data_IF_408210438584
#
_entry.id   IF_408210438584
#
_cell.length_a   1.000
_cell.length_b   1.000
_cell.length_c   1.000
_cell.angle_alpha   90.00
_cell.angle_beta   90.00
_cell.angle_gamma   90.00
#
_symmetry.space_group_name_H-M   'P 1'
#
loop_
_entity.id
_entity.type
_entity.pdbx_description
1 polymer ?
#
# COMPACT_ATOMS: atom_id res chain seq x y z
N UNK A 1 27.05 17.87 10.98
CA UNK A 1 27.40 17.91 9.51
C UNK A 1 28.31 19.52 9.17
N UNK A 2 29.44 18.91 8.90
CA UNK A 2 30.30 20.20 8.07
C UNK A 2 29.29 20.82 6.75
N UNK A 3 29.70 22.50 7.00
CA UNK A 3 28.55 22.80 6.53
C UNK A 3 29.02 22.89 5.06
N UNK A 4 28.08 23.03 3.82
CA UNK A 4 28.69 22.48 2.74
C UNK A 4 29.35 23.58 2.10
N UNK A 5 30.65 23.77 1.73
CA UNK A 5 31.64 24.32 1.24
C UNK A 5 30.93 24.58 -0.36
N UNK A 6 29.78 25.37 -0.83
CA UNK A 6 29.45 25.46 -1.82
C UNK A 6 30.59 25.39 -3.06
N UNK A 7 31.70 26.54 -3.05
CA UNK A 7 32.90 26.25 -4.06
C UNK A 7 33.45 25.76 -4.15
N UNK A 8 33.90 24.62 -3.29
CA UNK A 8 34.57 23.43 -2.95
C UNK A 8 34.00 22.60 -3.84
N UNK A 9 32.34 22.54 -3.54
CA UNK A 9 31.27 21.01 -3.97
C UNK A 9 31.12 21.50 -5.72
N UNK A 10 31.33 22.70 -6.02
CA UNK A 10 31.03 23.04 -7.43
C UNK A 10 32.06 22.57 -8.31
N UNK A 11 33.36 22.75 -7.76
CA UNK A 11 35.18 22.26 -8.19
C UNK A 11 34.74 20.58 -8.46
N UNK A 12 34.31 20.41 -7.39
CA UNK A 12 34.44 18.87 -7.23
C UNK A 12 33.40 18.25 -8.20
N UNK A 13 32.32 18.68 -8.36
CA UNK A 13 31.60 18.52 -9.16
C UNK A 13 31.86 18.55 -10.69
N UNK A 14 32.46 19.56 -10.95
CA UNK A 14 33.17 20.17 -12.37
C UNK A 14 33.89 18.97 -12.99
N UNK A 15 34.75 18.89 -11.60
CA UNK A 15 35.77 17.95 -11.72
C UNK A 15 35.41 16.34 -12.07
N UNK A 16 34.29 15.70 -11.64
CA UNK A 16 33.57 14.89 -11.80
C UNK A 16 33.11 14.62 -13.30
N UNK A 17 33.11 15.92 -13.76
CA UNK A 17 32.09 15.93 -15.00
C UNK A 17 32.99 15.57 -16.03
N UNK A 18 34.22 15.74 -15.57
CA UNK A 18 35.56 15.77 -16.76
C UNK A 18 35.62 14.31 -16.60
N UNK A 19 35.49 13.21 -15.89
CA UNK A 19 35.41 11.95 -16.22
C UNK A 19 34.36 10.97 -16.77
N UNK A 20 33.03 12.26 -17.58
CA UNK A 20 32.00 11.40 -18.37
C UNK A 20 32.25 10.53 -18.97
N UNK A 21 33.07 10.61 -19.84
CA UNK A 21 33.03 9.92 -21.01
C UNK A 21 34.21 8.58 -20.76
N UNK A 22 34.44 8.48 -19.24
CA UNK A 22 35.11 7.21 -18.11
C UNK A 22 34.08 6.93 -17.39
N UNK A 23 33.37 5.48 -17.72
CA UNK A 23 32.35 5.68 -16.65
C UNK A 23 32.91 4.67 -15.11
N UNK A 24 34.17 4.26 -15.11
CA UNK A 24 34.80 3.52 -14.23
C UNK A 24 35.45 5.04 -13.42
N UNK A 25 36.36 5.44 -13.69
CA UNK A 25 36.79 6.82 -13.10
C UNK A 25 36.04 7.80 -12.95
N UNK A 26 34.77 7.94 -13.33
CA UNK A 26 33.73 8.38 -12.89
C UNK A 26 32.92 8.28 -11.45
N UNK A 27 32.93 6.46 -11.50
CA UNK A 27 32.49 6.16 -10.95
C UNK A 27 33.39 6.20 -9.01
N UNK A 28 34.75 5.92 -9.38
CA UNK A 28 35.43 6.17 -8.21
C UNK A 28 35.45 7.07 -7.70
N UNK A 29 35.05 8.76 -8.51
CA UNK A 29 35.38 9.62 -8.31
C UNK A 29 34.04 10.39 -7.58
N UNK A 30 32.96 9.31 -7.81
CA UNK A 30 31.64 9.74 -7.45
C UNK A 30 31.68 9.48 -6.13
N UNK A 31 32.41 7.85 -5.51
CA UNK A 31 32.64 7.32 -4.62
C UNK A 31 33.00 8.46 -3.24
N UNK A 32 33.72 8.78 -4.07
CA UNK A 32 34.98 9.93 -3.20
C UNK A 32 34.10 10.97 -2.35
N UNK A 33 33.35 11.48 -3.39
CA UNK A 33 32.78 12.75 -3.12
C UNK A 33 31.61 12.65 -2.12
N UNK A 34 30.54 11.66 -2.70
CA UNK A 34 29.52 11.04 -1.48
C UNK A 34 29.99 10.36 -0.57
N UNK A 35 31.07 9.65 -0.22
CA UNK A 35 31.64 9.55 0.87
C UNK A 35 32.27 10.59 2.03
N UNK A 36 32.73 11.72 1.14
CA UNK A 36 33.37 13.11 1.83
C UNK A 36 31.94 13.54 2.35
N UNK A 37 30.91 13.68 1.63
CA UNK A 37 29.80 14.42 1.82
C UNK A 37 28.79 13.77 2.97
N UNK A 38 28.90 12.34 3.49
CA UNK A 38 27.85 11.57 4.15
C UNK A 38 27.67 12.30 5.16
N UNK A 39 26.18 12.10 5.59
CA UNK A 39 25.17 12.95 6.66
C UNK A 39 25.86 11.62 8.03
N UNK A 40 26.64 11.60 8.91
CA UNK A 40 27.29 10.89 9.62
C UNK A 40 26.25 11.25 11.22
N UNK A 41 25.46 12.35 11.40
CA UNK A 41 24.87 13.10 12.41
C UNK A 41 23.37 12.12 12.36
N UNK A 42 23.26 11.16 11.12
CA UNK A 42 21.90 10.39 11.40
C UNK A 42 22.21 9.17 12.13
N UNK A 43 22.69 8.75 12.94
CA UNK A 43 23.20 7.46 13.73
C UNK A 43 22.18 6.94 14.06
N UNK A 44 22.01 5.71 12.92
CA UNK A 44 20.62 4.57 13.19
C UNK A 44 22.12 3.36 12.37
N UNK A 45 22.23 2.03 13.65
CA UNK A 45 23.07 0.85 13.37
C UNK A 45 22.99 0.44 10.92
N UNK A 46 22.20 0.99 10.77
CA UNK A 46 22.05 0.17 9.62
C UNK A 46 22.10 1.54 8.63
N UNK A 47 22.99 1.04 7.22
CA UNK A 47 23.31 2.12 6.34
C UNK A 47 21.67 1.86 5.40
N UNK A 48 20.34 1.82 5.86
CA UNK A 48 19.43 1.54 5.01
C UNK A 48 18.31 3.23 5.16
N UNK A 49 18.33 3.72 3.94
CA UNK A 49 18.00 5.14 4.11
C UNK A 49 15.93 4.92 4.44
N UNK A 50 15.65 5.84 5.39
CA UNK A 50 13.96 5.41 5.57
C UNK A 50 12.56 6.06 4.97
N UNK A 51 12.22 4.03 4.67
CA UNK A 51 11.56 3.87 3.68
C UNK A 51 11.90 3.41 2.12
N UNK A 52 13.33 2.92 1.97
CA UNK A 52 14.27 2.46 1.54
C UNK A 52 14.73 1.20 1.67
N UNK A 53 15.16 0.19 0.89
CA UNK A 53 15.47 -0.84 0.93
C UNK A 53 17.32 -0.50 0.26
N UNK A 54 17.64 0.21 0.22
CA UNK A 54 18.61 0.51 -0.59
C UNK A 54 19.56 0.90 0.33
N UNK A 55 21.26 0.80 0.11
CA UNK A 55 22.20 1.05 0.78
C UNK A 55 22.42 2.96 -0.01
N UNK A 56 22.22 3.44 1.02
CA UNK A 56 22.51 4.81 1.18
C UNK A 56 23.75 5.59 1.49
N UNK A 57 23.94 6.57 1.07
CA UNK A 57 25.41 7.63 1.57
C UNK A 57 24.93 8.51 2.41
N UNK A 58 23.31 8.51 2.36
CA UNK A 58 22.49 10.04 3.14
C UNK A 58 23.97 11.50 3.01
N UNK A 59 23.70 11.00 1.72
CA UNK A 59 24.53 12.02 1.05
C UNK A 59 23.47 13.42 0.79
N UNK A 60 23.38 14.68 1.36
CA UNK A 60 22.56 16.02 1.31
C UNK A 60 22.19 15.94 -0.27
N UNK A 61 20.62 16.57 -0.32
CA UNK A 61 20.38 16.63 -1.69
C UNK A 61 21.06 17.82 -2.60
N UNK A 62 21.53 18.95 -2.07
CA UNK A 62 22.13 19.95 -2.55
C UNK A 62 23.47 19.34 -3.17
N UNK A 63 24.05 18.28 -2.90
CA UNK A 63 25.24 17.33 -3.39
C UNK A 63 24.96 16.51 -4.78
N UNK A 64 23.68 15.79 -4.60
CA UNK A 64 23.36 15.17 -5.94
C UNK A 64 22.68 16.40 -6.64
N UNK A 65 22.05 17.98 -6.79
CA UNK A 65 21.78 18.91 -7.90
C UNK A 65 22.87 19.49 -7.76
N UNK A 66 24.24 19.37 -6.90
CA UNK A 66 25.29 20.23 -8.26
C UNK A 66 25.42 19.32 -8.60
N UNK A 67 25.97 18.14 -8.62
CA UNK A 67 26.42 17.06 -9.53
C UNK A 67 25.43 16.73 -11.13
N UNK A 68 24.50 17.06 -10.74
CA UNK A 68 23.15 16.74 -11.70
C UNK A 68 23.32 18.19 -12.95
N UNK A 69 23.92 19.45 -12.33
CA UNK A 69 23.93 20.42 -12.90
C UNK A 69 25.20 19.84 -14.12
N UNK A 70 26.29 20.04 -13.22
CA UNK A 70 27.37 19.50 -14.34
C UNK A 70 26.96 18.59 -15.19
N UNK A 71 26.44 17.65 -14.69
CA UNK A 71 26.26 16.67 -15.90
C UNK A 71 25.56 17.05 -17.01
N UNK A 72 24.59 18.07 -17.00
CA UNK A 72 22.98 17.83 -17.50
C UNK A 72 23.79 17.99 -19.41
N UNK A 73 24.77 19.45 -19.54
CA UNK A 73 24.79 19.64 -21.13
C UNK A 73 25.33 18.53 -21.32
N UNK A 74 26.35 17.52 -21.03
CA UNK A 74 27.25 16.72 -21.47
C UNK A 74 26.36 15.63 -21.53
N UNK A 75 25.23 15.10 -21.14
CA UNK A 75 24.33 14.34 -21.12
C UNK A 75 23.65 14.41 -22.19
N UNK A 76 23.00 15.63 -22.24
CA UNK A 76 22.11 16.28 -23.42
C UNK A 76 22.94 16.06 -24.86
N UNK A 77 24.33 16.33 -24.98
CA UNK A 77 25.18 16.28 -26.08
C UNK A 77 25.46 14.33 -26.36
N UNK A 78 25.44 13.69 -25.59
CA UNK A 78 26.28 12.74 -25.76
C UNK A 78 25.16 11.52 -25.38
N UNK A 79 23.88 10.95 -25.76
CA UNK A 79 23.21 9.87 -25.39
C UNK A 79 23.80 9.10 -24.83
N UNK A 80 24.89 8.11 -25.88
CA UNK A 80 25.37 6.79 -25.96
C UNK A 80 26.21 7.12 -24.46
N UNK A 81 27.04 8.01 -24.28
CA UNK A 81 27.79 7.69 -22.72
C UNK A 81 27.08 7.93 -21.84
N UNK A 82 26.09 9.20 -21.85
CA UNK A 82 25.05 8.73 -21.05
C UNK A 82 24.26 7.60 -20.45
N UNK A 83 23.83 6.91 -21.69
CA UNK A 83 23.52 5.85 -21.30
C UNK A 83 24.28 4.53 -20.39
N UNK A 84 25.12 4.37 -20.81
CA UNK A 84 26.45 3.68 -20.58
C UNK A 84 26.80 4.28 -19.09
N UNK A 85 27.57 5.35 -18.86
CA UNK A 85 27.50 5.66 -17.22
C UNK A 85 26.30 5.48 -16.18
N UNK A 86 24.75 5.86 -16.64
CA UNK A 86 23.45 5.19 -16.41
C UNK A 86 23.13 4.35 -16.17
N UNK A 87 23.83 2.79 -17.05
CA UNK A 87 23.85 1.40 -16.72
C UNK A 87 24.89 1.16 -15.14
N UNK A 88 26.12 1.55 -15.45
CA UNK A 88 27.11 1.86 -14.45
C UNK A 88 26.56 1.97 -13.18
N UNK A 89 25.79 3.10 -13.19
CA UNK A 89 25.24 4.32 -11.91
C UNK A 89 24.08 3.26 -10.87
N UNK A 90 23.32 2.54 -12.00
CA UNK A 90 21.97 1.76 -11.56
C UNK A 90 22.67 0.61 -11.62
N UNK A 91 23.18 -0.38 -11.82
CA UNK A 91 24.19 -1.34 -11.12
C UNK A 91 24.98 -1.23 -10.16
N UNK A 92 25.57 -0.26 -9.27
CA UNK A 92 26.68 0.15 -8.15
C UNK A 92 25.33 0.19 -7.31
N UNK A 93 23.96 0.30 -7.38
CA UNK A 93 22.52 -0.09 -6.59
C UNK A 93 22.45 0.64 -5.29
N UNK A 94 23.40 1.57 -5.20
CA UNK A 94 22.88 2.58 -4.17
C UNK A 94 22.02 3.99 -4.43
N UNK A 95 21.17 4.29 -3.66
CA UNK A 95 19.99 5.07 -3.60
C UNK A 95 20.62 6.60 -4.50
N UNK A 96 21.58 7.22 -3.95
CA UNK A 96 22.34 8.61 -4.83
C UNK A 96 22.45 7.81 -6.23
N UNK A 97 22.79 7.05 -6.31
CA UNK A 97 23.46 6.38 -7.75
C UNK A 97 22.22 5.99 -8.76
N UNK A 98 21.12 5.67 -8.16
CA UNK A 98 20.44 5.14 -8.73
C UNK A 98 19.33 6.39 -9.03
N UNK A 99 19.55 7.26 -8.57
CA UNK A 99 19.02 8.64 -8.59
C UNK A 99 19.60 9.32 -9.70
N UNK A 100 21.13 9.49 -10.01
CA UNK A 100 21.74 10.17 -10.77
C UNK A 100 21.59 9.51 -12.26
N UNK A 101 21.72 7.87 -12.03
CA UNK A 101 21.37 7.19 -13.22
C UNK A 101 19.47 7.68 -13.90
N UNK A 102 18.95 8.09 -13.15
CA UNK A 102 17.53 8.64 -13.52
C UNK A 102 17.53 9.75 -13.93
N UNK A 103 17.69 10.28 -13.22
CA UNK A 103 18.62 11.64 -13.43
C UNK A 103 19.05 11.68 -15.28
N UNK A 104 20.05 10.82 -15.89
CA UNK A 104 20.87 11.11 -16.50
C UNK A 104 19.54 10.48 -17.80
N UNK A 105 19.13 9.44 -17.96
CA UNK A 105 17.90 9.05 -18.60
C UNK A 105 17.09 9.58 -19.42
N UNK A 106 17.01 11.16 -18.01
CA UNK A 106 16.05 12.34 -18.40
C UNK A 106 16.55 13.52 -18.99
N UNK A 107 18.10 13.27 -19.50
CA UNK A 107 18.58 14.15 -20.26
C UNK A 107 18.72 13.36 -21.46
N UNK A 108 18.83 12.16 -21.48
CA UNK A 108 18.29 11.43 -23.20
C UNK A 108 17.83 12.10 -24.07
N UNK A 109 17.62 12.04 -25.21
CA UNK A 109 16.34 12.39 -26.05
C UNK A 109 15.49 11.29 -26.73
N UNK A 110 14.61 11.42 -26.72
CA UNK A 110 13.57 10.44 -26.69
C UNK A 110 13.43 9.65 -27.91
N UNK A 111 14.63 9.81 -29.18
CA UNK A 111 14.86 9.27 -30.42
C UNK A 111 15.94 8.18 -30.40
N UNK A 112 16.61 8.15 -28.77
CA UNK A 112 17.10 7.48 -28.67
C UNK A 112 16.57 5.99 -28.23
N UNK A 113 16.61 5.04 -29.26
CA UNK A 113 15.75 3.46 -29.16
C UNK A 113 15.99 3.14 -28.00
N UNK A 114 17.52 2.75 -27.77
CA UNK A 114 17.51 2.37 -26.27
C UNK A 114 17.08 2.43 -25.12
N UNK A 115 16.80 3.89 -25.07
CA UNK A 115 16.28 4.72 -23.66
C UNK A 115 15.02 3.80 -23.10
N UNK A 116 13.54 3.72 -24.22
CA UNK A 116 12.43 3.40 -23.33
C UNK A 116 12.80 1.73 -23.01
N UNK A 117 13.51 0.79 -23.38
CA UNK A 117 13.28 -0.18 -22.82
C UNK A 117 14.40 -0.06 -21.36
N UNK A 118 14.94 0.51 -21.25
CA UNK A 118 15.92 0.93 -20.05
C UNK A 118 15.41 1.18 -19.28
N UNK A 119 13.98 2.23 -19.11
CA UNK A 119 13.16 2.44 -18.31
C UNK A 119 11.69 1.53 -17.81
N UNK A 120 11.53 0.89 -19.31
CA UNK A 120 10.79 -0.14 -18.56
C UNK A 120 11.22 -1.37 -17.77
N UNK A 121 12.49 -1.72 -18.29
CA UNK A 121 12.99 -2.48 -17.31
C UNK A 121 12.97 -2.73 -15.88
N UNK A 122 13.87 -1.15 -15.72
CA UNK A 122 14.36 -0.38 -14.57
C UNK A 122 13.36 -0.09 -13.38
N UNK A 123 11.88 0.12 -14.16
CA UNK A 123 10.87 0.34 -13.54
C UNK A 123 10.01 -1.24 -13.39
N UNK A 124 10.35 -2.08 -13.62
CA UNK A 124 10.02 -3.41 -13.74
C UNK A 124 10.56 -4.35 -12.61
N UNK A 125 11.60 -3.46 -12.19
CA UNK A 125 12.75 -4.60 -11.04
C UNK A 125 12.56 -3.90 -9.60
N UNK A 126 12.56 -2.52 -9.92
CA UNK A 126 12.73 -1.44 -8.69
C UNK A 126 11.64 -1.72 -7.64
N UNK A 127 11.80 -1.95 -6.35
CA UNK A 127 11.11 -1.58 -5.17
C UNK A 127 10.91 -0.56 -4.57
N UNK A 128 12.07 0.18 -4.57
CA UNK A 128 12.10 1.41 -4.08
C UNK A 128 11.12 2.50 -4.60
N UNK A 129 10.25 3.36 -3.37
CA UNK A 129 9.34 4.06 -3.83
C UNK A 129 10.05 5.29 -4.23
N UNK A 130 11.56 5.84 -3.66
CA UNK A 130 11.94 7.08 -3.92
C UNK A 130 12.55 7.13 -5.44
N UNK A 131 13.54 5.87 -6.11
CA UNK A 131 14.08 5.74 -7.10
C UNK A 131 12.79 5.58 -8.21
N UNK A 132 11.29 4.63 -7.47
CA UNK A 132 10.51 4.75 -8.62
C UNK A 132 10.12 5.96 -9.25
N UNK A 133 9.85 6.69 -8.21
CA UNK A 133 9.26 7.97 -8.47
C UNK A 133 10.13 8.69 -9.61
N UNK A 134 11.72 8.32 -9.20
CA UNK A 134 12.27 9.71 -10.31
C UNK A 134 12.95 8.79 -11.25
N UNK A 135 12.16 7.38 -11.86
CA UNK A 135 12.59 6.83 -12.95
C UNK A 135 10.68 7.46 -13.78
N UNK A 136 9.53 7.53 -12.96
CA UNK A 136 8.33 7.81 -14.00
C UNK A 136 8.51 9.04 -13.50
N UNK A 137 9.01 10.28 -13.03
CA UNK A 137 9.33 11.74 -13.31
C UNK A 137 10.49 11.88 -14.09
N UNK A 138 11.80 11.46 -13.21
CA UNK A 138 12.66 12.61 -14.06
C UNK A 138 13.15 12.00 -15.02
N UNK A 139 13.45 10.95 -15.28
CA UNK A 139 13.85 10.14 -16.74
C UNK A 139 13.07 10.14 -17.62
N UNK A 140 11.83 10.43 -17.66
CA UNK A 140 10.54 10.59 -19.00
C UNK A 140 10.41 12.57 -19.30
N UNK A 141 11.36 13.39 -18.54
CA UNK A 141 11.48 14.54 -18.29
C UNK A 141 11.57 15.30 -19.97
N UNK A 142 12.38 14.60 -20.84
CA UNK A 142 12.11 14.98 -22.08
C UNK A 142 11.35 14.34 -23.24
N UNK A 143 11.13 12.94 -22.96
CA UNK A 143 10.15 12.24 -23.59
C UNK A 143 8.74 12.93 -23.47
N UNK A 144 8.61 13.66 -22.14
CA UNK A 144 7.24 14.31 -22.15
C UNK A 144 6.71 15.44 -22.81
N UNK A 145 7.82 16.35 -22.82
CA UNK A 145 8.28 17.96 -23.34
C UNK A 145 8.22 17.59 -24.61
N UNK A 146 8.88 16.89 -25.60
CA UNK A 146 9.77 16.43 -27.05
C UNK A 146 8.71 15.77 -27.98
N UNK A 147 8.39 14.85 -27.44
CA UNK A 147 7.92 13.37 -27.85
C UNK A 147 6.32 13.22 -26.86
N UNK A 148 5.36 14.07 -26.54
CA UNK A 148 4.04 14.11 -25.89
C UNK A 148 3.25 13.10 -26.09
N UNK A 149 3.09 12.65 -27.48
CA UNK A 149 2.57 11.87 -28.14
C UNK A 149 2.63 10.07 -27.49
N UNK A 150 3.99 9.97 -27.64
CA UNK A 150 4.96 8.76 -27.34
C UNK A 150 4.58 8.52 -26.31
N UNK A 151 5.21 9.48 -24.83
CA UNK A 151 4.88 9.88 -23.75
C UNK A 151 3.52 9.23 -23.52
N UNK A 152 2.07 10.12 -23.36
CA UNK A 152 1.13 9.25 -23.53
C UNK A 152 0.84 8.12 -23.63
N UNK A 153 1.52 7.14 -24.69
CA UNK A 153 1.32 6.29 -25.59
C UNK A 153 1.98 5.04 -23.77
N UNK A 154 2.56 5.33 -23.90
CA UNK A 154 3.79 4.61 -22.19
C UNK A 154 2.47 4.81 -21.30
N UNK A 155 2.00 6.02 -20.97
CA UNK A 155 1.30 6.21 -20.14
C UNK A 155 0.02 5.02 -20.18
N UNK A 156 -0.84 4.97 -21.08
CA UNK A 156 -1.16 4.28 -21.87
C UNK A 156 -1.51 2.96 -21.48
N UNK A 157 -0.17 2.40 -21.86
CA UNK A 157 0.09 1.12 -21.35
C UNK A 157 0.14 1.15 -19.68
N UNK A 158 0.61 1.65 -19.33
CA UNK A 158 0.68 1.76 -17.57
C UNK A 158 -0.96 1.53 -16.93
N UNK A 159 -1.69 2.67 -18.18
CA UNK A 159 -2.92 2.62 -17.44
C UNK A 159 -4.30 1.97 -17.50
N UNK A 160 -3.52 0.28 -18.77
CA UNK A 160 -4.16 -0.33 -19.14
C UNK A 160 -5.61 -0.94 -17.65
N UNK A 161 -6.62 -1.21 -18.48
CA UNK A 161 -7.90 -1.35 -17.34
C UNK A 161 -7.20 -2.94 -16.52
N UNK A 162 -6.42 -4.17 -17.39
CA UNK A 162 -6.31 -5.21 -17.17
C UNK A 162 -5.26 -5.62 -16.29
N UNK A 163 -4.24 -4.29 -15.66
CA UNK A 163 -2.71 -4.21 -15.38
C UNK A 163 -3.10 -3.31 -14.58
N UNK A 164 -4.22 -3.15 -13.53
CA UNK A 164 -4.49 -2.13 -12.09
C UNK A 164 -3.17 -2.59 -11.59
N UNK A 165 -2.07 -3.39 -11.46
CA UNK A 165 -0.59 -3.25 -11.02
C UNK A 165 0.34 -2.23 -11.42
N UNK A 166 -0.12 -1.34 -12.38
CA UNK A 166 0.73 -0.38 -12.87
C UNK A 166 0.23 0.49 -13.37
N UNK A 167 -1.11 0.93 -12.43
CA UNK A 167 -1.86 2.12 -12.73
C UNK A 167 -0.88 3.16 -11.86
N UNK A 168 -0.31 3.01 -10.56
CA UNK A 168 0.45 3.76 -9.67
C UNK A 168 1.56 4.44 -11.06
N UNK A 169 2.06 3.42 -11.66
CA UNK A 169 3.44 4.30 -12.35
C UNK A 169 2.77 5.11 -13.71
N UNK A 170 1.54 4.98 -14.29
CA UNK A 170 0.92 6.01 -14.77
C UNK A 170 0.31 7.03 -14.30
N UNK A 171 -0.27 7.13 -13.15
CA UNK A 171 -0.77 8.15 -12.28
C UNK A 171 0.77 8.76 -11.99
N UNK A 172 1.43 8.44 -11.17
CA UNK A 172 3.05 9.08 -11.15
C UNK A 172 3.54 9.36 -11.79
N UNK A 173 3.51 9.14 -13.42
CA UNK A 173 3.99 9.51 -14.47
C UNK A 173 2.92 10.95 -15.04
N UNK A 174 2.05 10.70 -14.88
CA UNK A 174 1.23 11.35 -15.25
C UNK A 174 1.64 13.01 -14.70
N UNK A 175 1.75 13.36 -13.14
CA UNK A 175 1.41 14.06 -12.63
C UNK A 175 2.41 15.46 -12.87
N UNK A 176 3.17 15.20 -13.00
CA UNK A 176 4.17 16.37 -13.48
C UNK A 176 3.68 16.69 -15.17
N UNK A 177 3.14 16.09 -16.01
CA UNK A 177 2.50 16.90 -17.44
C UNK A 177 1.35 17.51 -17.26
N UNK A 178 0.71 17.06 -16.25
CA UNK A 178 -0.96 17.97 -15.66
C UNK A 178 -0.87 18.84 -14.78
N UNK A 179 0.70 19.24 -14.25
CA UNK A 179 1.08 20.37 -13.32
C UNK A 179 1.98 21.70 -14.51
N UNK A 180 2.38 21.01 -15.86
CA UNK A 180 3.10 21.39 -16.44
C UNK A 180 1.64 23.00 -16.98
N UNK A 181 2.22 24.05 -16.68
CA UNK A 181 1.29 25.19 -17.25
C UNK A 181 0.96 25.31 -18.52
N UNK A 182 1.92 24.61 -19.38
CA UNK A 182 2.36 24.95 -20.95
C UNK A 182 1.80 23.90 -21.90
N UNK A 183 1.06 22.92 -20.92
CA UNK A 183 -0.02 21.99 -21.25
C UNK A 183 -1.17 22.19 -21.89
N UNK A 184 -1.55 21.92 -22.88
CA UNK A 184 -2.81 22.80 -23.12
C UNK A 184 -3.80 21.35 -23.69
N UNK A 185 -3.66 20.11 -23.55
CA UNK A 185 -4.25 19.10 -23.93
C UNK A 185 -4.53 18.38 -23.03
N UNK A 186 -5.77 18.99 -22.05
CA UNK A 186 -6.55 18.44 -20.90
C UNK A 186 -7.77 17.55 -21.16
N UNK A 187 -8.36 17.39 -22.03
CA UNK A 187 -9.52 16.29 -22.21
C UNK A 187 -8.73 15.36 -22.48
N UNK A 188 -7.64 15.60 -23.18
CA UNK A 188 -7.15 13.77 -23.47
C UNK A 188 -6.29 13.23 -21.81
N UNK A 189 -6.53 14.02 -21.23
CA UNK A 189 -5.87 13.32 -20.02
C UNK A 189 -7.21 13.22 -18.84
N UNK A 190 -7.60 13.69 -19.24
CA UNK A 190 -9.86 13.43 -18.45
C UNK A 190 -9.95 11.92 -19.04
N UNK A 191 -10.10 12.00 -20.57
CA UNK A 191 -10.27 10.58 -20.50
C UNK A 191 -9.71 9.86 -20.65
N UNK A 192 -8.59 9.90 -20.23
CA UNK A 192 -7.41 8.81 -19.87
C UNK A 192 -7.60 8.30 -18.57
N UNK A 193 -7.79 9.15 -17.67
CA UNK A 193 -7.81 8.77 -16.12
C UNK A 193 -8.94 8.53 -16.00
N UNK A 194 -10.47 9.04 -16.27
CA UNK A 194 -11.49 8.55 -15.89
C UNK A 194 -11.71 7.11 -15.38
N UNK A 195 -11.99 6.49 -16.36
CA UNK A 195 -11.97 4.47 -16.00
C UNK A 195 -11.09 4.48 -15.08
N UNK A 196 -9.71 5.17 -14.57
CA UNK A 196 -8.62 5.00 -13.46
C UNK A 196 -9.06 5.34 -12.17
N UNK A 197 -10.04 6.52 -12.24
CA UNK A 197 -10.73 7.24 -11.09
C UNK A 197 -11.60 6.81 -10.78
N UNK A 198 -12.23 5.95 -11.03
CA UNK A 198 -13.75 5.20 -11.42
C UNK A 198 -13.70 4.05 -10.44
N UNK A 199 -12.64 2.93 -11.26
CA UNK A 199 -11.65 1.55 -10.76
C UNK A 199 -11.17 1.32 -10.12
N UNK A 200 -10.20 2.71 -9.24
CA UNK A 200 -8.87 2.53 -8.54
C UNK A 200 -9.48 1.45 -7.27
N UNK A 201 -8.18 0.66 -7.25
CA UNK A 201 -8.67 -0.03 -6.17
C UNK A 201 -8.48 0.74 -4.47
N UNK A 202 -8.68 0.06 -3.66
CA UNK A 202 -8.15 1.45 -2.38
C UNK A 202 -6.50 1.45 -1.99
N UNK A 203 -5.80 0.23 -2.41
CA UNK A 203 -4.26 0.44 -2.56
C UNK A 203 -3.75 1.83 -3.66
N UNK A 204 -4.45 2.50 -4.62
CA UNK A 204 -3.81 3.67 -4.95
C UNK A 204 -4.47 5.12 -4.52
N UNK A 205 -5.15 4.89 -3.04
CA UNK A 205 -5.69 5.96 -2.95
C UNK A 205 -4.53 7.40 -2.49
N UNK A 206 -3.64 7.54 -1.87
CA UNK A 206 -2.45 8.13 -2.12
C UNK A 206 -1.92 8.66 -3.80
N UNK A 207 -2.21 7.74 -4.29
CA UNK A 207 -1.86 8.09 -6.20
C UNK A 207 -2.82 8.90 -6.57
N UNK A 208 -4.55 8.68 -6.38
CA UNK A 208 -5.62 9.02 -6.69
C UNK A 208 -5.78 10.55 -5.79
N UNK A 209 -5.46 10.39 -4.71
CA UNK A 209 -5.46 12.03 -4.12
C UNK A 209 -4.65 13.23 -4.75
N UNK A 210 -3.40 12.51 -4.96
CA UNK A 210 -2.41 13.41 -5.84
C UNK A 210 -2.56 13.56 -6.94
N UNK A 211 -3.11 12.22 -7.85
CA UNK A 211 -3.72 12.99 -9.62
C UNK A 211 -4.87 13.93 -9.02
N UNK A 212 -6.07 13.94 -8.27
CA UNK A 212 -7.45 14.43 -7.70
C UNK A 212 -6.97 15.90 -7.90
N UNK A 213 -6.41 15.96 -7.06
CA UNK A 213 -5.27 17.26 -6.46
C UNK A 213 -5.01 18.01 -7.59
N UNK A 214 -4.08 17.47 -8.39
CA UNK A 214 -2.97 17.93 -9.54
C UNK A 214 -4.13 18.11 -10.70
N UNK A 215 -5.15 17.55 -11.08
CA UNK A 215 -5.97 17.59 -12.35
C UNK A 215 -6.89 19.20 -11.74
N UNK A 216 -7.37 19.55 -10.25
CA UNK A 216 -8.10 20.38 -9.55
C UNK A 216 -7.42 21.64 -10.11
N UNK A 217 -6.16 21.35 -9.41
CA UNK A 217 -5.49 22.79 -9.89
C UNK A 217 -5.03 23.21 -11.28
N UNK A 218 -4.88 22.07 -12.06
CA UNK A 218 -4.67 22.52 -13.65
C UNK A 218 -6.17 23.10 -14.15
N UNK A 219 -7.17 22.42 -13.89
CA UNK A 219 -8.38 22.85 -14.19
C UNK A 219 -9.66 21.98 -13.25
N UNK A 220 -10.02 23.26 -12.39
CA UNK A 220 -10.76 22.66 -11.19
C UNK A 220 -12.46 22.60 -11.65
N UNK A 221 -13.06 23.17 -13.17
CA UNK A 221 -14.43 23.26 -13.74
C UNK A 221 -14.16 21.73 -13.96
N UNK A 222 -13.25 20.94 -14.95
CA UNK A 222 -13.84 20.16 -15.80
C UNK A 222 -12.64 18.65 -14.31
N UNK A 223 -12.24 18.86 -13.44
CA UNK A 223 -12.61 17.68 -12.75
C UNK A 223 -13.21 17.96 -11.64
N UNK A 224 -14.11 19.35 -11.28
CA UNK A 224 -15.56 18.94 -10.33
C UNK A 224 -16.41 18.21 -11.39
N UNK A 225 -16.44 18.33 -13.25
CA UNK A 225 -17.37 17.73 -13.86
C UNK A 225 -17.48 16.87 -13.80
N UNK A 226 -15.75 16.07 -14.35
CA UNK A 226 -15.55 14.61 -14.03
C UNK A 226 -16.11 14.00 -13.04
N UNK A 227 -15.59 14.11 -11.35
CA UNK A 227 -15.56 13.89 -10.68
C UNK A 227 -17.44 14.05 -10.20
N UNK A 228 -18.40 14.66 -10.18
CA UNK A 228 -19.76 14.48 -10.59
C UNK A 228 -20.48 13.51 -11.53
N UNK A 229 -19.85 13.71 -12.61
CA UNK A 229 -20.24 13.21 -13.25
C UNK A 229 -20.20 11.23 -13.24
N UNK A 230 -18.61 10.95 -12.62
CA UNK A 230 -18.25 9.86 -12.33
C UNK A 230 -19.03 9.07 -10.70
N UNK A 231 -19.55 10.13 -9.89
CA UNK A 231 -20.36 10.17 -8.54
C UNK A 231 -22.05 9.60 -8.80
N UNK A 232 -22.10 10.35 -9.88
CA UNK A 232 -23.47 10.20 -10.69
C UNK A 232 -23.92 8.91 -11.28
N UNK A 233 -22.92 8.19 -12.13
CA UNK A 233 -23.26 6.97 -13.23
C UNK A 233 -22.55 5.96 -12.62
N UNK A 234 -21.42 5.68 -11.90
CA UNK A 234 -20.98 5.05 -11.58
C UNK A 234 -21.58 3.78 -10.88
N UNK A 235 -21.28 2.73 -11.24
CA UNK A 235 -22.15 1.12 -11.09
C UNK A 235 -21.15 0.78 -9.61
N UNK A 236 -20.18 1.08 -9.92
CA UNK A 236 -19.20 0.70 -9.06
C UNK A 236 -19.09 0.99 -6.97
N UNK A 237 -19.87 0.59 -6.10
CA UNK A 237 -19.86 1.14 -4.89
C UNK A 237 -18.77 1.50 -4.50
N UNK A 238 -17.77 1.09 -4.24
CA UNK A 238 -16.28 1.37 -3.86
C UNK A 238 -15.93 2.79 -3.94
N UNK A 239 -16.50 3.29 -5.78
CA UNK A 239 -15.96 4.67 -6.07
C UNK A 239 -16.28 5.21 -5.07
N UNK A 240 -17.73 5.66 -4.76
CA UNK A 240 -18.19 6.57 -4.06
C UNK A 240 -17.59 6.35 -2.49
N UNK A 241 -17.23 5.51 -1.96
CA UNK A 241 -16.33 5.13 -0.74
C UNK A 241 -15.14 5.31 -0.43
N UNK A 242 -13.99 5.22 -1.98
CA UNK A 242 -12.56 5.84 -2.04
C UNK A 242 -13.11 6.80 -1.81
N UNK A 243 -13.64 7.70 -2.76
CA UNK A 243 -13.93 9.30 -2.95
C UNK A 243 -13.95 9.79 -1.60
N UNK A 244 -14.90 9.58 -0.75
CA UNK A 244 -15.29 10.28 0.46
C UNK A 244 -13.89 9.94 1.21
N UNK A 245 -13.28 8.52 1.19
CA UNK A 245 -11.93 8.36 2.33
C UNK A 245 -10.70 9.16 2.04
N UNK A 246 -10.49 9.91 0.61
CA UNK A 246 -9.80 10.80 0.10
C UNK A 246 -10.26 11.72 0.21
N UNK A 247 -11.81 12.50 0.19
CA UNK A 247 -11.83 13.80 -0.02
C UNK A 247 -11.72 14.83 1.07
N UNK A 248 -10.86 14.71 2.49
CA UNK A 248 -10.16 15.29 3.12
C UNK A 248 -8.90 15.82 3.01
N UNK A 249 -8.39 15.64 1.85
CA UNK A 249 -6.81 15.85 1.91
C UNK A 249 -7.10 16.70 0.26
N UNK A 250 -8.82 16.91 0.07
CA UNK A 250 -8.89 17.78 -1.45
C UNK A 250 -8.73 19.24 -0.70
N UNK A 251 -8.73 19.84 -1.56
CA UNK A 251 -8.70 21.48 -1.26
C UNK A 251 -10.03 21.93 -0.95
N UNK A 252 -10.35 22.96 0.42
CA UNK A 252 -11.96 22.79 0.64
C UNK A 252 -12.86 23.43 -0.23
N UNK A 253 -12.60 23.94 -1.54
CA UNK A 253 -13.33 24.71 -2.32
C UNK A 253 -13.94 23.53 -2.68
N UNK A 254 -13.27 22.35 -3.52
CA UNK A 254 -13.51 20.63 -4.00
C UNK A 254 -14.71 19.92 -3.00
N UNK A 255 -14.20 20.06 -1.71
CA UNK A 255 -14.52 18.98 -0.50
C UNK A 255 -16.09 20.15 -0.83
N UNK A 256 -16.61 20.96 -0.69
CA UNK A 256 -17.54 21.80 -0.39
C UNK A 256 -18.66 21.61 -1.73
N UNK A 257 -18.20 21.40 -2.82
CA UNK A 257 -18.68 20.77 -4.61
C UNK A 257 -19.23 19.13 -4.14
N UNK A 258 -18.68 18.35 -3.74
CA UNK A 258 -18.54 17.04 -3.24
C UNK A 258 -19.52 16.28 -2.33
N UNK A 259 -19.28 17.74 -1.20
CA UNK A 259 -19.89 17.41 0.23
C UNK A 259 -21.22 16.56 -0.72
N UNK A 260 -22.29 16.81 -0.90
CA UNK A 260 -23.72 16.50 -0.90
C UNK A 260 -23.54 15.21 -1.75
N UNK A 261 -22.75 15.03 -2.67
CA UNK A 261 -22.79 13.78 -3.41
C UNK A 261 -22.11 12.43 -2.48
N UNK A 262 -21.50 12.89 -2.27
CA UNK A 262 -20.57 12.17 -0.98
C UNK A 262 -21.16 12.03 0.68
N UNK A 263 -22.28 12.45 0.51
CA UNK A 263 -23.27 12.15 2.07
C UNK A 263 -23.79 10.53 1.79
N UNK A 264 -23.43 10.24 2.61
CA UNK A 264 -24.15 9.14 2.68
C UNK A 264 -26.10 9.04 2.54
N UNK A 265 -25.83 8.51 0.93
CA UNK A 265 -27.53 8.32 0.80
C UNK A 265 -27.96 7.50 1.90
N UNK A 266 -29.24 7.52 2.18
CA UNK A 266 -29.99 6.55 3.02
C UNK A 266 -30.13 5.43 2.16
N UNK A 267 -29.71 4.44 1.84
CA UNK A 267 -29.88 3.28 0.96
C UNK A 267 -31.71 2.95 1.15
N UNK A 268 -32.11 3.24 0.53
CA UNK A 268 -33.44 2.49 0.54
C UNK A 268 -33.47 1.49 0.20
N UNK A 269 -32.73 -0.02 0.99
CA UNK A 269 -32.73 -1.26 1.11
C UNK A 269 -33.36 -1.86 -0.27
N UNK A 270 -33.06 -1.37 -2.05
CA UNK A 270 -33.84 -2.52 -2.64
C UNK A 270 -32.83 -3.71 -2.59
N UNK A 271 -33.01 -5.10 -1.79
CA UNK A 271 -32.67 -6.03 -1.57
C UNK A 271 -32.66 -6.37 -3.35
N UNK A 272 -31.17 -7.01 -3.31
CA UNK A 272 -31.56 -8.03 -4.57
C UNK A 272 -31.53 -9.21 -4.09
N UNK A 273 -32.43 -9.94 -4.83
CA UNK A 273 -32.98 -11.63 -4.58
C UNK A 273 -31.58 -12.50 -4.30
N UNK A 274 -31.27 -12.46 -3.66
CA UNK A 274 -30.23 -13.58 -3.50
C UNK A 274 -30.84 -15.10 -4.27
N UNK A 275 -30.38 -15.84 -4.97
CA UNK A 275 -30.31 -17.18 -5.27
C UNK A 275 -30.07 -18.16 -4.07
N UNK A 276 -31.40 -18.48 -3.47
CA UNK A 276 -31.27 -19.71 -2.67
C UNK A 276 -30.84 -21.07 -2.91
N UNK A 277 -29.48 -21.08 -3.17
CA UNK A 277 -28.38 -22.27 -3.23
C UNK A 277 -28.40 -22.80 -2.18
N UNK A 278 -29.00 -23.03 -1.14
CA UNK A 278 -28.64 -24.38 0.03
C UNK A 278 -30.05 -24.85 0.39
N UNK A 279 -30.41 -26.06 -0.18
CA UNK A 279 -31.32 -27.10 0.56
C UNK A 279 -31.24 -27.48 1.84
N UNK A 280 -32.34 -27.53 2.58
CA UNK A 280 -32.67 -27.61 3.66
C UNK A 280 -32.56 -29.18 3.86
N UNK A 281 -32.13 -29.80 5.39
CA UNK A 281 -32.20 -30.87 5.27
C UNK A 281 -32.13 -31.67 6.91
N UNK A 282 -33.52 -31.05 6.95
CA UNK A 282 -34.27 -31.90 8.36
C UNK A 282 -34.11 -33.67 8.00
N UNK A 283 -33.16 -34.33 8.90
CA UNK A 283 -33.10 -35.82 8.97
C UNK A 283 -32.24 -36.02 10.02
N UNK A 284 -33.07 -36.61 11.35
CA UNK A 284 -32.18 -37.10 12.01
C UNK A 284 -31.13 -38.17 12.00
N UNK A 285 -30.03 -38.07 12.47
CA UNK A 285 -28.88 -38.96 12.38
C UNK A 285 -29.12 -39.41 14.48
N UNK A 286 -29.32 -41.15 14.20
CA UNK A 286 -28.93 -41.88 15.23
C UNK A 286 -28.09 -41.89 16.36
N UNK A 287 -28.07 -41.61 17.61
CA UNK A 287 -26.95 -41.70 18.31
C UNK A 287 -26.50 -43.29 18.99
N UNK A 288 -25.77 -43.69 18.65
CA UNK A 288 -25.38 -45.19 19.11
C UNK A 288 -24.39 -44.29 20.38
N UNK A 289 -24.22 -45.20 21.51
CA UNK A 289 -23.23 -44.25 22.51
C UNK A 289 -22.09 -45.21 22.28
N UNK A 290 -20.93 -44.65 22.58
CA UNK A 290 -19.71 -45.23 22.66
C UNK A 290 -19.07 -44.64 24.32
N UNK A 291 -18.52 -45.23 25.31
CA UNK A 291 -18.34 -45.01 26.34
C UNK A 291 -17.22 -44.28 26.91
N UNK A 292 -17.43 -43.53 27.85
CA UNK A 292 -16.90 -42.19 28.58
C UNK A 292 -15.49 -42.24 28.68
N UNK A 293 -14.18 -42.28 28.37
CA UNK A 293 -12.85 -42.44 28.34
C UNK A 293 -12.66 -40.50 29.02
N UNK A 294 -12.01 -40.78 30.61
CA UNK A 294 -11.57 -39.88 31.33
C UNK A 294 -10.62 -38.89 30.37
N UNK A 295 -10.68 -37.53 30.94
CA UNK A 295 -10.30 -36.36 30.34
C UNK A 295 -8.87 -36.34 29.90
N UNK A 296 -8.08 -36.84 29.12
CA UNK A 296 -6.79 -36.21 28.53
C UNK A 296 -6.94 -35.12 28.16
N UNK A 297 -6.48 -33.90 28.44
CA UNK A 297 -6.27 -32.46 27.48
C UNK A 297 -5.75 -33.01 26.84
N UNK A 298 -6.36 -32.62 25.49
CA UNK A 298 -6.89 -33.06 24.14
C UNK A 298 -5.75 -31.84 23.60
N UNK A 299 -4.04 -31.89 23.19
CA UNK A 299 -3.53 -31.07 22.41
C UNK A 299 -4.62 -30.65 21.34
N UNK A 300 -4.04 -29.30 21.32
CA UNK A 300 -5.19 -28.92 20.16
C UNK A 300 -4.58 -28.97 19.00
N UNK A 301 -5.61 -28.60 18.11
CA UNK A 301 -5.49 -28.71 16.75
C UNK A 301 -5.39 -27.80 16.02
N UNK A 302 -3.93 -27.65 15.59
CA UNK A 302 -3.17 -26.16 15.16
C UNK A 302 -4.37 -26.24 13.63
N UNK A 303 -4.32 -27.37 12.93
CA UNK A 303 -5.21 -27.14 11.89
C UNK A 303 -6.65 -26.36 11.62
N UNK A 304 -6.84 -26.46 12.62
CA UNK A 304 -8.32 -25.67 13.02
C UNK A 304 -8.00 -24.06 13.66
N UNK A 305 -6.70 -23.92 13.33
CA UNK A 305 -6.35 -22.17 13.98
C UNK A 305 -6.19 -21.72 12.87
N UNK A 306 -7.25 -20.67 11.98
CA UNK A 306 -6.66 -19.43 10.75
C UNK A 306 -6.81 -18.21 11.74
N UNK A 307 -5.26 -17.23 10.86
CA UNK A 307 -4.89 -16.47 10.71
C UNK A 307 -5.62 -15.85 10.01
N UNK A 308 -6.38 -14.35 10.31
CA UNK A 308 -6.85 -13.26 9.52
C UNK A 308 -5.96 -12.29 9.30
N UNK A 309 -5.06 -11.62 8.53
CA UNK A 309 -3.91 -10.60 8.52
C UNK A 309 -4.97 -9.22 8.11
N UNK A 310 -4.42 -7.93 8.41
CA UNK A 310 -4.99 -6.79 8.09
C UNK A 310 -4.99 -6.21 6.62
N UNK A 311 -5.45 -5.38 6.77
CA UNK A 311 -5.45 -4.58 4.77
C UNK A 311 -4.49 -4.08 4.09
N UNK A 312 -3.05 -3.96 5.19
CA UNK A 312 -1.64 -3.99 4.29
C UNK A 312 -0.63 -4.76 4.28
N UNK A 313 -1.29 -5.85 4.86
CA UNK A 313 -0.38 -7.56 5.08
C UNK A 313 -0.92 -8.62 4.31
N UNK A 314 -0.10 -9.77 4.54
CA UNK A 314 -0.12 -10.89 4.00
C UNK A 314 -0.25 -11.99 5.02
N UNK A 315 -0.31 -13.21 4.57
CA UNK A 315 0.22 -14.61 5.05
C UNK A 315 1.30 -14.69 5.54
N UNK A 316 2.74 -13.63 5.02
CA UNK A 316 4.03 -13.76 5.26
C UNK A 316 4.60 -12.71 5.57
N UNK A 317 3.90 -11.91 6.84
CA UNK A 317 3.77 -10.10 7.67
C UNK A 317 3.98 -11.20 9.17
N UNK A 318 4.85 -10.26 9.58
CA UNK A 318 5.58 -10.44 11.13
C UNK A 318 4.74 -11.67 11.58
N UNK A 319 4.17 -11.35 12.11
CA UNK A 319 2.65 -11.55 13.20
C UNK A 319 2.41 -12.66 12.81
N UNK A 320 1.84 -13.10 11.27
CA UNK A 320 1.43 -14.07 10.54
C UNK A 320 2.60 -15.51 10.69
N UNK A 321 3.58 -15.03 10.44
CA UNK A 321 4.74 -16.08 10.58
C UNK A 321 5.18 -16.10 11.98
N UNK A 322 5.03 -14.94 12.69
CA UNK A 322 5.48 -15.51 14.55
C UNK A 322 4.32 -16.93 14.84
N UNK A 323 2.82 -16.56 14.45
CA UNK A 323 1.66 -17.40 14.68
C UNK A 323 2.21 -19.07 13.72
N UNK A 324 2.54 -18.94 12.76
CA UNK A 324 2.65 -19.70 12.21
C UNK A 324 3.80 -20.61 12.54
N UNK A 325 5.11 -20.18 13.13
CA UNK A 325 5.79 -20.68 13.71
C UNK A 325 5.58 -21.60 15.03
N UNK A 326 4.70 -20.90 15.81
CA UNK A 326 4.34 -21.64 17.28
C UNK A 326 3.24 -22.36 17.30
N UNK A 327 2.29 -22.51 16.07
CA UNK A 327 1.12 -22.92 16.11
C UNK A 327 1.45 -23.67 14.61
N UNK A 328 2.51 -24.51 14.67
CA UNK A 328 2.54 -25.05 12.99
C UNK A 328 1.38 -26.55 12.28
N UNK A 329 0.81 -26.25 11.57
CA UNK A 329 -0.21 -26.24 10.81
C UNK A 329 -0.91 -25.61 10.75
N UNK A 330 -1.21 -24.34 11.46
CA UNK A 330 -2.51 -23.24 11.03
C UNK A 330 -2.28 -23.14 9.93
N UNK A 331 -3.67 -22.53 9.41
CA UNK A 331 -4.08 -21.50 8.30
C UNK A 331 -3.69 -20.36 8.17
N UNK A 332 -3.23 -19.99 7.07
CA UNK A 332 -2.12 -18.68 6.92
C UNK A 332 -3.19 -18.22 5.47
N UNK A 333 -3.89 -17.88 5.25
CA UNK A 333 -4.21 -17.55 3.75
C UNK A 333 -4.18 -16.21 3.27
N UNK A 334 -4.07 -15.74 2.14
CA UNK A 334 -3.69 -14.99 1.44
C UNK A 334 -5.20 -14.13 0.99
N UNK A 335 -5.97 -13.32 2.17
CA UNK A 335 -6.83 -12.60 1.73
C UNK A 335 -7.04 -11.23 0.28
N UNK A 336 -7.45 -11.43 -0.42
CA UNK A 336 -7.06 -10.35 -1.88
C UNK A 336 -8.48 -9.60 -1.77
N UNK A 337 -8.91 -9.01 -2.35
CA UNK A 337 -9.94 -7.78 -2.50
C UNK A 337 -10.61 -6.56 -1.26
N UNK A 338 -11.63 -6.38 -1.43
CA UNK A 338 -12.80 -5.88 -0.57
C UNK A 338 -13.62 -6.66 0.71
N UNK A 339 -13.38 -5.98 1.73
CA UNK A 339 -13.94 -6.75 2.74
C UNK A 339 -15.18 -7.46 2.35
N UNK A 340 -15.58 -8.04 1.29
CA UNK A 340 -16.81 -9.03 1.26
C UNK A 340 -16.26 -9.70 0.26
N UNK A 341 -15.46 -9.55 -0.70
CA UNK A 341 -14.45 -10.93 -1.18
C UNK A 341 -13.96 -11.72 -0.33
N UNK A 342 -13.06 -10.73 0.78
CA UNK A 342 -12.09 -11.35 1.31
C UNK A 342 -13.41 -12.35 2.97
N UNK A 343 -14.49 -11.82 2.91
CA UNK A 343 -15.26 -12.68 3.80
C UNK A 343 -16.36 -14.15 2.80
N UNK A 344 -15.96 -13.78 1.60
CA UNK A 344 -16.52 -15.01 0.51
C UNK A 344 -15.55 -15.72 0.67
N UNK A 345 -14.12 -15.44 0.42
CA UNK A 345 -12.72 -16.47 0.52
C UNK A 345 -12.58 -16.78 2.04
N UNK A 346 -13.00 -16.14 2.64
CA UNK A 346 -13.07 -16.93 4.42
C UNK A 346 -14.03 -17.52 4.26
N UNK A 347 -15.11 -17.57 4.32
CA UNK A 347 -16.26 -18.67 4.28
C UNK A 347 -16.37 -20.00 3.63
N UNK A 348 -15.41 -19.97 2.37
CA UNK A 348 -14.76 -20.46 1.18
C UNK A 348 -13.61 -21.63 2.05
N UNK A 349 -12.71 -21.17 2.72
CA UNK A 349 -11.70 -21.80 3.56
C UNK A 349 -12.35 -22.35 5.06
N UNK A 350 -12.98 -21.41 5.73
CA UNK A 350 -13.62 -22.46 6.85
C UNK A 350 -14.70 -23.74 6.44
N UNK A 351 -15.12 -23.42 5.21
CA UNK A 351 -16.16 -24.34 4.79
C UNK A 351 -17.09 -25.02 5.58
N UNK A 352 -17.74 -26.17 5.75
CA UNK A 352 -18.65 -27.06 6.72
C UNK A 352 -17.62 -27.07 7.95
N UNK A 353 -16.77 -27.10 8.34
CA UNK A 353 -15.86 -27.35 9.44
C UNK A 353 -15.88 -26.64 10.42
N UNK A 354 -16.84 -27.24 11.63
CA UNK A 354 -16.78 -26.55 12.70
C UNK A 354 -15.39 -26.83 13.67
N UNK A 355 -15.19 -25.61 14.60
CA UNK A 355 -14.53 -25.49 16.01
C UNK A 355 -13.02 -24.69 15.62
N UNK A 356 -13.21 -23.67 14.82
CA UNK A 356 -11.85 -22.93 14.65
C UNK A 356 -11.87 -22.34 15.63
N UNK A 357 -10.38 -21.74 15.49
CA UNK A 357 -9.92 -20.89 16.11
C UNK A 357 -9.71 -20.03 15.50
N UNK A 358 -9.91 -18.39 15.60
CA UNK A 358 -9.76 -17.74 14.47
C UNK A 358 -9.03 -16.60 15.24
N UNK A 359 -7.89 -16.10 14.25
CA UNK A 359 -7.16 -15.31 14.77
C UNK A 359 -6.96 -13.85 13.98
N UNK A 360 -7.63 -12.73 14.38
CA UNK A 360 -7.78 -11.58 13.62
C UNK A 360 -6.99 -10.11 13.81
N UNK A 361 -6.00 -9.68 13.26
CA UNK A 361 -5.40 -8.49 13.18
C UNK A 361 -6.07 -7.41 12.89
N UNK A 362 -6.12 -6.14 13.05
CA UNK A 362 -6.45 -5.35 12.25
C UNK A 362 -7.92 -5.45 11.55
N UNK A 363 -7.93 -5.02 10.29
CA UNK A 363 -8.88 -5.43 9.27
C UNK A 363 -9.48 -7.09 9.42
N UNK A 364 -8.07 -8.10 9.74
CA UNK A 364 -8.76 -9.17 9.82
C UNK A 364 -9.60 -9.23 11.13
N UNK A 365 -8.87 -8.79 12.37
CA UNK A 365 -10.23 -8.67 13.52
C UNK A 365 -11.53 -8.17 12.99
N UNK A 366 -11.83 -7.29 12.32
CA UNK A 366 -12.83 -7.29 11.90
C UNK A 366 -13.95 -8.51 11.50
N UNK A 367 -12.55 -9.39 10.15
CA UNK A 367 -13.27 -10.02 9.45
C UNK A 367 -14.11 -11.26 10.39
N UNK A 368 -12.76 -11.74 11.83
CA UNK A 368 -13.15 -12.86 12.35
C UNK A 368 -14.27 -12.04 13.59
N UNK A 369 -14.77 -11.08 13.52
CA UNK A 369 -16.15 -10.30 14.54
C UNK A 369 -17.11 -10.56 13.51
N UNK A 370 -17.56 -9.95 12.63
CA UNK A 370 -18.08 -10.38 11.60
C UNK A 370 -18.35 -11.63 11.91
N UNK A 371 -18.10 -12.80 10.88
CA UNK A 371 -17.96 -14.20 11.09
C UNK A 371 -18.31 -14.94 11.87
N UNK A 372 -17.76 -14.76 13.29
CA UNK A 372 -18.04 -15.15 14.28
C UNK A 372 -19.17 -14.66 14.77
N UNK A 373 -19.57 -13.69 14.86
CA UNK A 373 -21.40 -13.33 15.32
C UNK A 373 -21.99 -13.76 14.32
N UNK A 374 -21.95 -13.87 13.11
CA UNK A 374 -22.65 -14.61 11.89
C UNK A 374 -22.80 -16.26 11.94
N UNK A 375 -21.52 -16.68 12.46
CA UNK A 375 -21.75 -18.16 12.46
C UNK A 375 -21.24 -18.57 13.89
N UNK A 376 -21.46 -18.34 15.15
CA UNK A 376 -20.88 -18.81 16.25
C UNK A 376 -20.67 -19.80 16.33
N UNK A 377 -21.30 -20.80 16.02
CA UNK A 377 -21.66 -22.45 16.15
C UNK A 377 -20.37 -23.18 15.32
N UNK A 378 -19.62 -22.61 14.59
CA UNK A 378 -18.41 -22.92 13.94
C UNK A 378 -16.91 -22.10 14.66
N UNK A 379 -17.16 -21.36 15.60
CA UNK A 379 -16.04 -20.71 16.22
C UNK A 379 -15.83 -21.36 17.79
N UNK A 380 -14.90 -21.69 17.98
CA UNK A 380 -14.63 -22.57 19.18
C UNK A 380 -13.89 -21.06 19.99
N UNK A 381 -13.25 -20.30 19.62
CA UNK A 381 -12.28 -18.97 20.17
C UNK A 381 -12.52 -17.85 19.12
N UNK A 382 -12.34 -16.99 19.56
CA UNK A 382 -11.84 -15.71 18.64
C UNK A 382 -10.74 -14.95 19.70
N UNK A 383 -9.67 -14.55 18.78
CA UNK A 383 -8.21 -14.03 19.44
C UNK A 383 -8.05 -12.71 18.11
N UNK A 384 -8.38 -11.46 18.98
CA UNK A 384 -8.07 -9.98 18.43
C UNK A 384 -7.27 -9.30 19.17
N UNK A 385 -6.19 -8.64 17.58
CA UNK A 385 -5.09 -8.04 17.72
C UNK A 385 -5.21 -6.64 17.44
N UNK A 386 -5.38 -5.70 18.00
CA UNK A 386 -5.21 -4.33 17.92
C UNK A 386 -6.80 -4.61 16.50
N UNK A 387 -8.10 -5.17 16.71
CA UNK A 387 -9.20 -4.87 15.74
C UNK A 387 -9.66 -4.06 15.63
N UNK A 388 -9.79 -3.79 14.17
CA UNK A 388 -10.34 -2.17 13.64
C UNK A 388 -11.92 -2.43 13.62
N UNK A 389 -12.38 -2.64 14.91
CA UNK A 389 -13.63 -2.63 15.71
C UNK A 389 -14.01 -0.29 16.06
N UNK A 390 -14.11 -0.02 14.84
CA UNK A 390 -14.33 1.40 14.93
C UNK A 390 -15.92 1.46 14.16
N UNK A 391 -16.30 3.09 14.41
CA UNK A 391 -17.89 3.22 13.58
C UNK A 391 -17.41 3.10 12.19
N UNK A 392 -16.95 3.41 11.55
CA UNK A 392 -16.65 2.94 10.09
C UNK A 392 -15.67 2.11 9.81
N UNK A 393 -15.43 1.20 9.18
CA UNK A 393 -16.72 0.18 8.81
C UNK A 393 -17.61 -0.93 9.42
N UNK A 394 -17.69 -0.57 10.86
CA UNK A 394 -18.75 -1.40 11.89
C UNK A 394 -19.79 -1.17 11.88
N UNK A 395 -20.07 0.03 11.10
CA UNK A 395 -21.57 0.74 11.24
C UNK A 395 -23.01 0.15 10.34
N UNK A 396 -22.50 -1.28 9.32
CA UNK A 396 -23.06 -1.70 8.19
C UNK A 396 -23.39 -3.34 9.28
N UNK A 397 -22.51 -3.31 10.31
CA UNK A 397 -22.60 -4.47 11.24
C UNK A 397 -23.26 -4.70 12.37
N UNK A 398 -23.53 -3.01 13.36
CA UNK A 398 -23.99 -3.02 14.38
C UNK A 398 -25.22 -3.49 15.01
N UNK A 399 -26.10 -4.07 13.73
CA UNK A 399 -27.13 -4.70 13.99
C UNK A 399 -26.96 -6.31 14.31
N UNK A 400 -25.82 -6.85 14.32
CA UNK A 400 -25.52 -8.47 15.11
C UNK A 400 -25.80 -8.35 16.25
N UNK A 401 -26.45 -9.70 16.23
CA UNK A 401 -26.74 -10.13 17.41
C UNK A 401 -25.44 -10.63 18.41
N UNK A 402 -25.03 -10.04 19.63
CA UNK A 402 -24.11 -10.33 20.72
C UNK A 402 -24.19 -11.49 20.61
N UNK A 403 -22.94 -12.28 20.79
CA UNK A 403 -22.56 -13.78 21.25
C UNK A 403 -21.67 -14.25 22.08
N UNK A 404 -22.11 -15.42 22.62
CA UNK A 404 -21.23 -15.85 23.67
C UNK A 404 -19.80 -16.68 23.26
N UNK A 405 -19.35 -16.33 22.24
CA UNK A 405 -18.50 -17.20 21.86
C UNK A 405 -16.84 -16.81 22.65
N UNK A 406 -16.20 -17.44 23.22
CA UNK A 406 -14.74 -17.15 24.20
C UNK A 406 -14.15 -15.90 23.46
N UNK A 407 -14.22 -14.95 23.68
CA UNK A 407 -13.29 -13.92 22.97
C UNK A 407 -12.39 -13.36 23.66
N UNK A 408 -10.75 -13.10 23.77
CA UNK A 408 -9.73 -12.06 24.05
C UNK A 408 -9.43 -11.14 22.59
N UNK A 409 -9.58 -10.25 23.74
CA UNK A 409 -9.03 -8.77 22.78
C UNK A 409 -7.73 -8.41 23.51
N UNK A 410 -6.49 -8.30 22.50
CA UNK A 410 -5.28 -7.71 22.97
C UNK A 410 -4.98 -6.48 22.01
N UNK A 411 -4.87 -5.44 22.78
CA UNK A 411 -4.59 -4.10 22.52
C UNK A 411 -3.47 -3.29 22.95
N UNK A 412 -2.63 -2.80 22.40
CA UNK A 412 -1.62 -1.72 23.37
C UNK A 412 -2.05 -0.24 23.47
N UNK A 413 -1.89 0.51 25.04
CA UNK A 413 -1.53 1.04 24.94
C UNK A 413 -1.20 2.52 23.90
N UNK A 414 -0.12 2.32 23.46
CA UNK A 414 0.44 3.55 22.72
C UNK A 414 0.23 2.96 21.52
N UNK A 415 -1.32 2.78 20.87
CA UNK A 415 -1.42 2.59 19.43
C UNK A 415 -2.53 3.65 18.91
N UNK A 416 -1.39 4.22 17.48
CA UNK A 416 -1.45 5.04 17.21
C UNK A 416 -2.29 5.02 15.67
N UNK A 417 -3.03 3.82 15.80
CA UNK A 417 -3.78 3.25 14.06
C UNK A 417 -4.88 2.75 14.65
N UNK A 418 -5.71 2.25 15.75
CA UNK A 418 -6.91 2.27 16.28
C UNK A 418 -6.75 2.54 17.81
N UNK A 419 -7.81 3.23 17.92
CA UNK A 419 -8.18 3.42 19.32
C UNK A 419 -8.64 2.71 19.87
N UNK A 420 -8.18 2.24 21.41
CA UNK A 420 -8.40 1.89 22.91
C UNK A 420 -9.91 1.75 22.77
N UNK A 421 -10.47 2.92 23.35
CA UNK A 421 -11.51 2.73 23.87
C UNK A 421 -12.62 2.72 23.16
N UNK A 422 -12.62 2.79 21.73
CA UNK A 422 -13.83 2.53 21.02
C UNK A 422 -13.90 1.37 20.22
N UNK A 423 -12.47 0.80 20.14
CA UNK A 423 -12.22 -0.43 19.73
C UNK A 423 -12.74 -1.20 21.18
N UNK A 424 -12.84 -1.45 22.50
CA UNK A 424 -13.26 -2.08 23.78
C UNK A 424 -14.82 -1.69 23.97
N UNK A 425 -15.20 -0.59 23.96
CA UNK A 425 -17.16 -0.76 23.55
C UNK A 425 -17.65 -1.80 22.48
N UNK A 426 -16.45 -1.45 21.30
CA UNK A 426 -17.37 -2.45 20.41
C UNK A 426 -17.49 -3.80 20.98
N UNK A 427 -16.28 -4.50 21.32
CA UNK A 427 -16.05 -5.69 21.65
C UNK A 427 -16.95 -6.05 22.66
N UNK A 428 -16.96 -5.03 24.13
CA UNK A 428 -18.34 -5.67 24.88
C UNK A 428 -19.71 -5.65 24.33
N UNK A 429 -20.00 -4.98 23.01
CA UNK A 429 -20.81 -4.91 22.76
C UNK A 429 -21.62 -5.85 22.04
N UNK A 430 -20.32 -6.85 21.65
CA UNK A 430 -20.70 -7.99 20.73
C UNK A 430 -20.62 -9.29 20.96
N UNK A 431 -19.07 -9.08 22.50
CA UNK A 431 -18.95 -10.84 23.10
C UNK A 431 -19.26 -10.46 24.53
N UNK A 432 -20.23 -11.45 24.79
CA UNK A 432 -20.56 -11.53 26.38
C UNK A 432 -19.63 -12.60 27.30
N UNK A 433 -18.57 -13.18 26.43
CA UNK A 433 -17.57 -14.02 27.18
C UNK A 433 -16.43 -13.39 26.72
N UNK A 434 -15.81 -12.36 26.85
CA UNK A 434 -14.89 -10.93 26.66
C UNK A 434 -13.61 -11.01 27.69
N UNK A 435 -12.51 -11.41 27.08
CA UNK A 435 -11.32 -11.16 27.86
C UNK A 435 -10.52 -9.79 27.47
N UNK A 436 -10.67 -8.63 27.87
CA UNK A 436 -9.82 -7.64 27.02
C UNK A 436 -8.35 -7.55 27.98
N UNK A 437 -7.04 -7.80 27.47
CA UNK A 437 -6.16 -7.38 27.39
C UNK A 437 -5.55 -6.58 27.44
N UNK A 438 -4.68 -5.22 28.16
CA UNK A 438 -4.30 -4.23 27.52
C UNK A 438 -2.73 -4.51 28.07
N UNK A 439 -1.63 -3.99 27.10
CA UNK A 439 -0.13 -4.26 26.98
C UNK A 439 0.34 -2.79 27.19
N UNK A 440 1.70 -2.14 27.46
CA UNK A 440 2.69 -1.08 27.03
C UNK A 440 3.02 -1.75 25.73
N UNK A 441 2.53 -1.51 24.76
CA UNK A 441 2.91 -1.59 23.49
C UNK A 441 2.26 -0.88 22.22
N UNK A 442 2.55 -1.00 21.14
CA UNK A 442 1.80 -0.15 20.08
C UNK A 442 1.06 -1.33 19.23
N UNK A 443 0.86 -0.60 18.27
CA UNK A 443 -0.48 -1.53 17.32
C UNK A 443 0.01 -2.70 16.77
N UNK A 444 1.36 -2.47 16.86
CA UNK A 444 2.04 -3.72 15.94
C UNK A 444 2.62 -4.92 17.36
N UNK A 445 1.60 -4.44 18.26
CA UNK A 445 2.16 -5.96 19.71
C UNK A 445 3.22 -6.67 19.32
N UNK A 446 4.11 -5.68 19.53
CA UNK A 446 5.79 -6.81 18.94
C UNK A 446 6.31 -7.37 20.75
N UNK A 447 6.34 -6.60 21.53
CA UNK A 447 6.74 -6.77 22.74
C UNK A 447 6.03 -7.56 23.31
N UNK A 448 4.25 -7.60 23.27
CA UNK A 448 2.98 -8.51 24.03
C UNK A 448 3.30 -9.98 23.22
N UNK A 449 4.22 -10.03 21.70
CA UNK A 449 4.21 -11.84 21.08
C UNK A 449 4.75 -12.21 22.37
N UNK A 450 5.81 -11.46 22.38
CA UNK A 450 7.03 -11.85 23.50
C UNK A 450 6.66 -12.66 25.13
N UNK A 451 6.25 -11.66 25.78
CA UNK A 451 5.82 -11.59 26.63
C UNK A 451 4.35 -12.95 27.45
N UNK A 452 3.44 -12.47 26.35
CA UNK A 452 2.26 -13.54 26.44
C UNK A 452 2.33 -15.09 26.06
N UNK A 453 1.67 -15.92 27.10
CA UNK A 453 1.48 -17.31 27.23
C UNK A 453 0.49 -17.29 25.93
N UNK A 454 0.88 -17.51 24.71
CA UNK A 454 0.06 -17.54 23.79
C UNK A 454 -0.91 -19.34 23.91
N UNK A 455 -0.07 -20.19 24.16
CA UNK A 455 -0.86 -21.30 24.48
C UNK A 455 -2.27 -21.53 25.45
N UNK A 456 -1.99 -20.66 26.32
CA UNK A 456 -2.72 -20.43 27.15
C UNK A 456 -4.18 -19.70 26.82
N UNK A 457 -3.80 -18.60 26.07
CA UNK A 457 -4.30 -17.73 25.47
C UNK A 457 -5.28 -18.20 24.06
N UNK A 458 -4.53 -19.20 23.58
CA UNK A 458 -5.41 -20.26 22.38
C UNK A 458 -6.11 -21.47 23.48
N UNK A 459 -5.85 -21.76 24.03
CA UNK A 459 -6.56 -23.00 24.73
C UNK A 459 -7.99 -22.89 25.12
#
# INVERSE_FOLDING_TARGET
MPAIDLTRLRKQAARLADFFFLPDEFMKHLREILEFYVNYTLRTVENVAPGSNLKTYRTPPAVLTQIQNELRLKAEENPHFALELADLLWDEGALETRLLASYLLGRIPPQEERLLPRITAWTQQIRDPEVRVALLTTSLTRMRKETPNQFLALVREYLHPERSRTWSNGIQALIPMIADSDFENLPAIFDLVEPIVEEAPSTLQGDLTDLIVTLYRASASETIFMLKHILGTTENPMTAVTMRRISPDFPPPLQKELRDLLRPQSMVSAKPAEPDDFIDENAPLELKPKPARKPRKKKMDNSRIIYLHGSDSNSQSGKARQFAEKFPGMVTPDFTGDFDERMAQLKKIIGRKKGWTIIGSSLGGLMGTVFTCQKPTYVRKLILLAPALMKNPFDSYLNLEPVSVPTAVIHGTADDVVPLDETREYAEKFFTDLKYIVVDDGHRLQEAFKELNWEEILE
#
